data_IF_518893845001
#
_entry.id   IF_518893845001
#
_cell.length_a   1.000
_cell.length_b   1.000
_cell.length_c   1.000
_cell.angle_alpha   90.00
_cell.angle_beta   90.00
_cell.angle_gamma   90.00
#
_symmetry.space_group_name_H-M   'P 1'
#
loop_
_entity.id
_entity.type
_entity.pdbx_description
1 polymer ?
#
# COMPACT_ATOMS: atom_id res chain seq x y z
N UNK A 1 17.58 12.44 26.96
CA UNK A 1 16.53 10.95 26.97
C UNK A 1 15.11 11.45 25.61
N UNK A 2 15.82 10.47 24.02
CA UNK A 2 14.73 10.65 23.20
C UNK A 2 13.50 10.36 23.64
N UNK A 3 12.33 11.03 23.73
CA UNK A 3 10.65 10.27 23.63
C UNK A 3 10.90 9.22 22.05
N UNK A 4 10.48 8.47 22.84
CA UNK A 4 10.14 6.92 22.09
C UNK A 4 9.34 7.28 21.21
N UNK A 5 9.49 7.56 19.73
CA UNK A 5 8.30 8.46 18.87
C UNK A 5 7.51 7.15 18.44
N UNK A 6 5.58 7.46 18.75
CA UNK A 6 5.20 6.77 18.03
C UNK A 6 4.43 6.78 16.53
N UNK A 7 4.96 5.71 15.58
CA UNK A 7 3.98 5.58 14.24
C UNK A 7 2.85 5.67 14.30
N UNK A 8 1.75 5.28 13.64
CA UNK A 8 0.86 5.57 13.25
C UNK A 8 0.60 4.92 11.81
N UNK A 9 0.48 3.75 11.57
CA UNK A 9 -0.20 3.91 9.74
C UNK A 9 -1.46 3.22 9.54
N UNK A 10 -2.58 3.94 9.03
CA UNK A 10 -3.84 4.06 8.85
C UNK A 10 -4.13 3.48 7.38
N UNK A 11 -4.64 2.38 7.23
CA UNK A 11 -4.76 2.29 6.09
C UNK A 11 -6.26 2.60 5.98
N UNK A 12 -6.87 3.07 4.90
CA UNK A 12 -8.38 3.77 4.87
C UNK A 12 -8.74 2.78 3.14
N UNK A 13 -9.83 2.08 3.50
CA UNK A 13 -10.33 0.73 2.67
C UNK A 13 -11.85 1.17 2.64
N UNK A 14 -12.29 0.61 1.19
CA UNK A 14 -13.85 1.10 1.73
C UNK A 14 -15.23 -0.15 2.34
N UNK A 15 -14.12 -1.25 2.85
CA UNK A 15 -14.72 -1.76 3.44
C UNK A 15 -14.87 -1.86 5.51
N UNK A 16 -13.04 -1.20 5.64
CA UNK A 16 -12.85 -0.95 6.90
C UNK A 16 -11.45 0.19 6.84
N UNK A 17 -11.80 0.83 7.70
CA UNK A 17 -10.19 1.43 8.59
C UNK A 17 -9.59 0.67 9.72
N UNK A 18 -8.11 0.44 9.02
CA UNK A 18 -7.28 -0.51 10.25
C UNK A 18 -6.04 0.53 10.06
N UNK A 19 -6.02 0.19 11.66
CA UNK A 19 -4.92 1.06 12.16
C UNK A 19 -3.41 0.17 12.98
N UNK A 20 -2.18 0.15 12.46
CA UNK A 20 -1.17 -0.15 13.28
C UNK A 20 -0.43 0.96 13.92
N UNK A 21 -0.45 0.69 15.09
CA UNK A 21 0.81 1.55 15.78
C UNK A 21 1.82 0.90 16.34
N UNK A 22 3.43 1.60 16.12
CA UNK A 22 4.77 1.14 16.13
C UNK A 22 5.55 2.06 16.85
N UNK A 23 6.45 1.76 18.13
CA UNK A 23 7.87 2.18 18.26
C UNK A 23 9.34 1.88 17.91
N UNK A 24 9.90 2.94 17.01
CA UNK A 24 11.08 2.74 16.76
C UNK A 24 12.12 2.32 17.96
N UNK A 25 12.74 0.98 18.06
CA UNK A 25 13.44 0.69 18.81
C UNK A 25 14.81 0.87 18.14
N UNK A 26 16.32 0.54 19.00
CA UNK A 26 17.79 0.30 18.60
C UNK A 26 17.67 -0.06 16.89
N UNK A 27 17.03 -1.32 17.51
CA UNK A 27 17.11 -2.65 15.83
C UNK A 27 15.68 -2.60 15.67
N UNK A 28 14.95 -2.06 14.65
CA UNK A 28 13.96 -2.21 13.74
C UNK A 28 12.37 -1.97 14.99
N UNK A 29 11.60 -2.18 14.34
CA UNK A 29 10.28 -1.56 15.41
C UNK A 29 9.34 -2.27 16.38
N UNK A 30 8.52 -2.12 17.08
CA UNK A 30 7.93 -2.57 18.33
C UNK A 30 6.59 -2.20 17.83
N UNK A 31 5.94 -3.38 17.53
CA UNK A 31 4.40 -3.23 17.71
C UNK A 31 3.75 -2.66 19.25
N UNK A 32 2.94 -2.31 19.19
CA UNK A 32 2.67 -1.25 19.77
C UNK A 32 1.13 -1.74 20.25
N UNK A 33 -0.09 -2.11 19.13
CA UNK A 33 -1.27 -2.20 19.00
C UNK A 33 -1.47 -2.16 17.64
N UNK A 34 -2.89 -2.74 17.36
CA UNK A 34 -3.32 -2.79 16.18
C UNK A 34 -5.00 -2.67 16.09
N UNK A 35 -6.25 -2.36 15.15
CA UNK A 35 -7.60 -2.32 15.29
C UNK A 35 -7.32 -1.84 13.74
N UNK A 36 -9.17 -2.09 14.31
CA UNK A 36 -10.11 -2.11 12.55
C UNK A 36 -11.31 -2.06 12.89
N UNK A 37 -11.97 -1.00 12.08
CA UNK A 37 -13.34 -0.30 12.56
C UNK A 37 -14.09 -0.83 10.86
N UNK A 38 -15.45 -1.58 10.81
CA UNK A 38 -15.84 -1.60 9.55
C UNK A 38 -16.37 0.42 9.06
N UNK A 39 -16.40 0.43 7.57
CA UNK A 39 -16.91 1.11 6.83
C UNK A 39 -18.24 1.46 6.69
N UNK A 40 -18.80 2.01 7.16
CA UNK A 40 -20.40 1.60 6.55
C UNK A 40 -20.71 1.54 5.17
N UNK A 41 -21.36 0.48 4.81
CA UNK A 41 -21.85 0.74 3.06
C UNK A 41 -22.40 2.59 2.49
N UNK A 42 -21.79 1.85 1.38
CA UNK A 42 -21.70 3.57 0.80
C UNK A 42 -20.98 4.81 1.15
N UNK A 43 -20.52 4.46 1.63
CA UNK A 43 -19.54 5.26 1.83
C UNK A 43 -18.24 5.34 1.00
N UNK A 44 -18.07 4.52 0.30
CA UNK A 44 -17.23 4.50 -1.04
C UNK A 44 -18.12 4.62 -2.51
N UNK A 45 -18.13 4.81 -3.47
CA UNK A 45 -18.31 4.25 -4.81
C UNK A 45 -17.11 3.94 -5.75
N UNK A 46 -16.32 3.25 -6.12
CA UNK A 46 -15.11 2.36 -6.16
C UNK A 46 -13.94 3.40 -5.75
N UNK A 47 -13.03 3.69 -5.96
CA UNK A 47 -12.19 4.41 -4.84
C UNK A 47 -12.30 6.07 -4.68
N UNK A 48 -14.00 6.28 -5.15
CA UNK A 48 -14.47 7.93 -4.37
C UNK A 48 -15.13 8.15 -3.36
N UNK A 49 -14.49 8.74 -2.26
CA UNK A 49 -15.06 9.51 -1.35
C UNK A 49 -17.05 9.78 -1.51
N UNK A 50 -17.74 9.33 -1.47
CA UNK A 50 -19.07 9.86 -1.37
C UNK A 50 -20.04 10.33 -0.03
N UNK A 51 -19.49 9.68 1.16
CA UNK A 51 -20.09 10.02 2.47
C UNK A 51 -18.71 10.28 3.52
N UNK A 52 -18.76 11.76 3.20
CA UNK A 52 -17.26 11.99 3.90
C UNK A 52 -17.41 11.70 5.87
N UNK A 53 -18.75 12.47 6.09
CA UNK A 53 -19.45 12.13 7.08
C UNK A 53 -19.21 10.90 7.71
N UNK A 54 -19.83 9.78 7.22
CA UNK A 54 -19.64 8.50 7.65
C UNK A 54 -18.00 7.82 7.77
N UNK A 55 -17.08 8.33 6.82
CA UNK A 55 -15.54 7.98 7.48
C UNK A 55 -15.10 8.75 8.46
N UNK A 56 -15.60 10.13 8.76
CA UNK A 56 -15.20 10.75 9.69
C UNK A 56 -15.57 10.49 10.94
N UNK A 57 -17.01 9.74 11.25
CA UNK A 57 -16.97 9.02 12.31
C UNK A 57 -16.35 8.03 13.05
N UNK A 58 -16.02 7.13 11.62
CA UNK A 58 -15.28 5.81 11.97
C UNK A 58 -13.85 6.27 12.62
N UNK A 59 -12.88 7.42 11.84
CA UNK A 59 -11.67 7.84 12.19
C UNK A 59 -12.01 8.23 13.34
N UNK A 60 -12.90 8.95 13.52
CA UNK A 60 -12.83 9.46 15.05
C UNK A 60 -12.98 8.56 16.39
N UNK A 61 -13.68 7.48 16.35
CA UNK A 61 -13.82 6.00 17.06
C UNK A 61 -11.80 5.54 16.84
N UNK A 62 -11.25 5.74 15.70
CA UNK A 62 -10.01 5.65 15.56
C UNK A 62 -9.26 6.42 16.26
N UNK A 63 -8.97 7.70 16.69
CA UNK A 63 -8.48 8.96 17.34
C UNK A 63 -9.20 8.35 18.38
N UNK A 64 -9.80 8.13 19.35
CA UNK A 64 -10.45 7.93 20.43
C UNK A 64 -9.30 6.43 21.16
N UNK A 65 -8.80 5.78 20.38
CA UNK A 65 -8.02 4.39 20.58
C UNK A 65 -6.90 4.49 20.66
N UNK A 66 -6.15 5.72 20.07
CA UNK A 66 -4.89 6.27 19.73
C UNK A 66 -4.00 6.58 20.88
N UNK A 67 -2.63 6.54 21.39
CA UNK A 67 -1.99 7.11 21.69
C UNK A 67 -1.94 8.65 22.15
N UNK A 68 -2.11 9.03 23.28
CA UNK A 68 -2.30 10.68 23.37
C UNK A 68 -0.99 11.24 22.62
N UNK A 69 0.73 11.03 22.49
CA UNK A 69 0.93 11.20 21.96
C UNK A 69 1.82 10.46 20.78
N UNK A 70 1.57 11.21 19.50
CA UNK A 70 1.94 10.41 17.85
C UNK A 70 3.14 11.43 17.65
N UNK A 71 3.93 10.42 17.58
CA UNK A 71 5.38 11.44 16.70
C UNK A 71 4.77 11.27 15.30
N UNK A 72 3.95 10.63 14.49
CA UNK A 72 3.59 10.51 13.20
C UNK A 72 2.55 10.00 12.98
N UNK A 73 1.74 10.28 12.38
CA UNK A 73 0.76 9.78 11.43
C UNK A 73 0.46 9.30 9.95
N UNK A 74 0.91 8.15 9.42
CA UNK A 74 1.08 8.02 7.65
C UNK A 74 -0.15 7.41 7.42
N UNK A 75 -0.86 8.06 6.11
CA UNK A 75 -1.71 7.34 5.24
C UNK A 75 -1.24 6.90 3.99
N UNK A 76 -2.09 6.49 3.32
CA UNK A 76 -1.87 6.13 1.91
C UNK A 76 -2.51 6.63 0.63
N UNK A 77 -2.59 6.97 -0.24
CA UNK A 77 -3.57 6.99 -1.43
C UNK A 77 -3.40 5.77 -2.16
N UNK A 78 -4.33 5.02 -3.15
CA UNK A 78 -4.62 3.63 -3.76
C UNK A 78 -3.69 3.99 -4.79
N UNK A 79 -2.91 3.21 -5.30
CA UNK A 79 -1.99 3.12 -6.37
C UNK A 79 -2.88 3.06 -7.36
N UNK A 80 -3.90 2.54 -7.96
CA UNK A 80 -4.87 3.22 -8.76
C UNK A 80 -5.13 4.38 -8.73
N UNK A 81 -5.12 5.25 -8.09
CA UNK A 81 -5.17 6.87 -8.06
C UNK A 81 -3.62 7.86 -8.59
N UNK A 82 -2.70 6.77 -8.49
CA UNK A 82 -1.30 7.69 -8.80
C UNK A 82 -0.79 7.25 -10.16
N UNK A 83 -0.31 8.75 -10.57
CA UNK A 83 0.50 8.14 -11.67
C UNK A 83 2.05 8.20 -11.73
N UNK A 84 2.79 7.56 -12.53
CA UNK A 84 4.27 7.46 -11.77
C UNK A 84 5.13 8.17 -13.56
N UNK A 85 5.78 8.80 -13.57
CA UNK A 85 6.47 9.06 -14.88
C UNK A 85 7.81 8.85 -14.52
N UNK A 86 8.92 9.06 -15.44
CA UNK A 86 10.43 9.12 -15.08
C UNK A 86 11.00 10.08 -15.55
N UNK A 87 12.18 10.94 -14.74
CA UNK A 87 12.53 12.02 -15.51
C UNK A 87 14.48 11.63 -15.44
N UNK A 88 15.16 12.00 -16.45
CA UNK A 88 16.46 11.48 -16.45
C UNK A 88 17.16 13.29 -16.30
N UNK A 89 17.84 13.53 -15.03
CA UNK A 89 18.38 14.89 -14.34
C UNK A 89 19.97 14.33 -14.43
N UNK A 90 20.47 15.69 -14.76
CA UNK A 90 22.15 15.75 -14.12
C UNK A 90 22.15 15.14 -12.64
N UNK A 91 23.34 14.24 -12.33
CA UNK A 91 23.41 13.69 -11.14
C UNK A 91 23.72 14.72 -10.08
N UNK A 92 24.52 15.82 -10.62
CA UNK A 92 24.83 16.85 -9.72
C UNK A 92 23.73 17.71 -8.88
N UNK A 93 22.69 17.65 -9.83
CA UNK A 93 21.80 18.94 -9.05
C UNK A 93 21.15 18.59 -7.60
N UNK A 94 21.46 19.78 -6.99
CA UNK A 94 21.22 19.31 -5.50
C UNK A 94 19.55 19.04 -5.40
N UNK A 95 18.71 19.02 -4.25
CA UNK A 95 17.73 18.18 -4.16
C UNK A 95 16.34 19.57 -4.59
N UNK A 96 16.95 20.76 -4.85
CA UNK A 96 16.06 21.68 -4.41
C UNK A 96 15.78 22.18 -6.53
N UNK A 97 17.58 21.74 -6.75
CA UNK A 97 17.38 22.44 -8.51
C UNK A 97 16.63 20.92 -9.00
N UNK A 98 16.87 19.69 -8.68
CA UNK A 98 15.52 18.76 -9.09
C UNK A 98 14.29 18.83 -8.71
N UNK A 99 13.70 19.63 -7.71
CA UNK A 99 12.50 19.64 -7.86
C UNK A 99 12.35 20.93 -8.56
N UNK A 100 12.73 22.05 -8.89
CA UNK A 100 12.49 23.22 -9.54
C UNK A 100 12.45 22.38 -10.82
N UNK A 101 13.57 21.62 -11.62
CA UNK A 101 13.43 20.57 -13.38
C UNK A 101 12.22 19.65 -13.20
N UNK A 102 11.58 19.02 -11.92
CA UNK A 102 10.53 18.19 -11.90
C UNK A 102 9.20 19.28 -11.87
N UNK A 103 9.42 20.34 -11.37
CA UNK A 103 7.83 21.18 -11.40
C UNK A 103 7.51 21.75 -12.92
N UNK A 104 9.03 22.12 -13.58
CA UNK A 104 9.12 22.58 -14.79
C UNK A 104 8.71 21.37 -16.07
N UNK A 105 8.92 20.32 -15.56
CA UNK A 105 8.33 18.63 -16.82
C UNK A 105 7.03 18.21 -16.23
N UNK A 106 5.86 19.03 -15.10
CA UNK A 106 4.95 18.53 -15.10
C UNK A 106 3.98 18.25 -16.11
N UNK A 107 3.72 19.60 -17.02
CA UNK A 107 2.87 19.57 -18.21
C UNK A 107 3.28 18.26 -19.04
N UNK A 108 4.41 18.07 -19.17
CA UNK A 108 5.06 17.20 -20.11
C UNK A 108 4.79 15.62 -19.68
N UNK A 109 4.60 15.58 -18.24
CA UNK A 109 4.48 14.18 -17.86
C UNK A 109 3.52 13.87 -17.65
N UNK A 110 2.70 15.07 -17.00
CA UNK A 110 1.28 14.73 -16.68
C UNK A 110 0.03 15.40 -17.57
N UNK A 111 -1.13 14.31 -17.74
CA UNK A 111 -2.25 15.00 -18.35
C UNK A 111 -2.84 16.25 -17.87
N UNK A 112 -2.54 16.41 -16.86
CA UNK A 112 -3.60 16.94 -15.99
C UNK A 112 -2.41 18.67 -15.16
N UNK A 113 -3.17 19.44 -15.09
CA UNK A 113 -2.41 21.12 -14.86
C UNK A 113 -1.72 20.96 -13.83
N UNK A 114 -0.39 21.58 -13.48
CA UNK A 114 0.33 21.46 -11.92
C UNK A 114 -0.27 22.04 -10.83
N UNK A 115 -1.46 22.47 -10.71
CA UNK A 115 -2.29 23.19 -9.57
C UNK A 115 -3.62 22.25 -9.29
N UNK A 116 -3.41 21.36 -9.97
CA UNK A 116 -4.87 20.01 -9.74
C UNK A 116 -3.28 18.79 -9.40
N UNK A 117 -2.51 18.68 -10.03
CA UNK A 117 -1.19 17.66 -9.12
C UNK A 117 -0.79 18.33 -7.63
N UNK A 118 -0.74 16.77 -6.66
CA UNK A 118 -0.22 16.83 -5.95
C UNK A 118 1.23 15.75 -6.32
N UNK A 119 2.66 16.32 -6.22
CA UNK A 119 3.36 14.98 -6.29
C UNK A 119 4.71 15.54 -5.44
N UNK A 120 5.13 14.39 -5.68
CA UNK A 120 6.73 14.03 -5.26
C UNK A 120 7.67 13.04 -6.32
N UNK A 121 8.83 13.10 -5.80
CA UNK A 121 9.85 12.62 -6.89
C UNK A 121 11.14 11.68 -5.80
N UNK A 122 11.46 10.28 -6.57
CA UNK A 122 12.72 10.03 -5.66
C UNK A 122 13.69 9.62 -6.63
N UNK A 123 14.85 9.88 -6.38
CA UNK A 123 15.77 8.85 -7.23
C UNK A 123 15.85 7.10 -7.00
N UNK A 124 15.99 6.71 -8.62
CA UNK A 124 15.80 5.50 -8.36
C UNK A 124 17.46 4.84 -9.24
N UNK A 125 18.04 4.12 -8.81
CA UNK A 125 19.29 3.40 -8.84
C UNK A 125 20.20 4.63 -8.67
N UNK A 126 21.26 3.94 -9.27
CA UNK A 126 22.60 4.76 -9.43
C UNK A 126 22.68 5.96 -10.47
N UNK A 127 23.80 6.50 -10.45
CA UNK A 127 24.02 7.47 -11.53
C UNK A 127 24.60 6.75 -12.64
N UNK A 128 23.89 7.15 -14.14
CA UNK A 128 24.43 6.61 -14.94
C UNK A 128 26.37 6.96 -15.44
N UNK A 129 26.60 6.19 -16.13
CA UNK A 129 28.33 6.75 -16.64
C UNK A 129 28.40 7.84 -17.63
N UNK A 130 27.29 8.57 -17.62
CA UNK A 130 26.83 10.21 -18.33
C UNK A 130 26.67 11.20 -17.76
N UNK A 131 26.76 10.93 -16.09
CA UNK A 131 26.16 11.67 -15.32
C UNK A 131 25.27 11.96 -14.78
N UNK A 132 23.91 11.12 -15.41
CA UNK A 132 22.69 11.25 -15.11
C UNK A 132 21.96 10.36 -14.20
N UNK A 133 20.89 11.25 -13.51
CA UNK A 133 20.13 10.47 -12.71
C UNK A 133 18.98 10.26 -12.78
N UNK A 134 18.04 9.02 -12.62
CA UNK A 134 16.62 8.87 -12.86
C UNK A 134 15.97 9.37 -11.85
N UNK A 135 15.03 9.57 -12.05
CA UNK A 135 13.92 10.48 -10.41
C UNK A 135 12.73 9.79 -11.45
N UNK A 136 11.58 9.20 -9.99
CA UNK A 136 10.89 9.01 -10.19
C UNK A 136 9.86 9.61 -9.64
N UNK A 137 9.03 10.46 -10.42
CA UNK A 137 7.60 11.53 -10.34
C UNK A 137 6.90 10.69 -10.41
N UNK A 138 6.23 11.13 -8.94
CA UNK A 138 4.29 10.45 -8.27
C UNK A 138 3.61 11.79 -8.43
N UNK A 139 2.44 11.42 -8.73
CA UNK A 139 1.32 12.08 -8.94
C UNK A 139 0.43 11.98 -8.26
N UNK A 140 -0.36 12.49 -7.67
CA UNK A 140 -1.71 12.22 -7.75
C UNK A 140 -2.73 13.59 -8.27
N UNK A 141 -4.17 13.00 -8.14
CA UNK A 141 -4.95 14.44 -7.61
C UNK A 141 -5.18 15.01 -6.62
N UNK A 142 -4.91 16.22 -6.78
CA UNK A 142 -4.54 17.22 -5.64
C UNK A 142 -6.24 17.29 -4.72
N UNK A 143 -7.34 17.37 -5.47
CA UNK A 143 -8.66 17.42 -4.87
C UNK A 143 -8.43 15.76 -4.04
N UNK A 144 -8.33 14.78 -4.66
CA UNK A 144 -8.57 13.25 -3.83
C UNK A 144 -7.73 13.55 -2.59
N UNK A 145 -5.90 13.75 -3.04
CA UNK A 145 -5.93 14.08 -1.32
C UNK A 145 -5.91 14.95 -0.45
N UNK A 146 -6.63 16.32 -0.82
CA UNK A 146 -7.13 17.31 0.37
C UNK A 146 -8.36 16.73 0.86
N UNK A 147 -9.47 15.85 -0.05
CA UNK A 147 -10.70 14.86 0.66
C UNK A 147 -10.44 14.37 1.58
N UNK A 148 -8.83 13.61 1.83
CA UNK A 148 -8.45 12.54 2.75
C UNK A 148 -7.99 13.12 4.47
N UNK A 149 -7.49 14.49 3.80
CA UNK A 149 -6.63 15.45 5.01
C UNK A 149 -7.66 16.27 5.37
N UNK A 150 -9.07 16.26 5.12
CA UNK A 150 -9.92 17.19 5.34
C UNK A 150 -10.94 16.21 6.37
N UNK A 151 -10.94 15.24 5.69
CA UNK A 151 -12.05 13.91 6.54
C UNK A 151 -11.08 13.55 7.75
N UNK A 152 -9.81 13.46 7.70
CA UNK A 152 -8.87 13.43 9.21
C UNK A 152 -8.97 14.58 9.73
N UNK A 153 -8.79 15.92 9.28
CA UNK A 153 -9.18 16.96 10.33
C UNK A 153 -10.43 17.12 11.07
N UNK A 154 -11.68 16.72 10.04
CA UNK A 154 -12.67 16.19 10.61
C UNK A 154 -12.97 15.42 12.31
N UNK A 155 -12.13 14.51 11.78
CA UNK A 155 -11.86 13.77 12.81
C UNK A 155 -10.80 13.78 14.01
N UNK A 156 -10.70 15.13 13.98
CA UNK A 156 -9.07 15.33 15.29
C UNK A 156 -7.67 14.55 14.68
N UNK A 157 -7.78 13.96 13.84
CA UNK A 157 -6.32 13.34 12.94
C UNK A 157 -5.88 14.27 12.27
N UNK A 158 -4.44 14.37 12.31
CA UNK A 158 -3.36 14.84 11.53
C UNK A 158 -2.62 13.99 10.63
N UNK A 159 -2.78 14.01 9.33
CA UNK A 159 -1.94 13.35 8.32
C UNK A 159 -0.35 14.01 8.50
N UNK A 160 0.68 13.33 8.99
CA UNK A 160 2.01 13.93 8.87
C UNK A 160 2.85 13.34 7.15
N UNK A 161 2.14 12.28 6.85
CA UNK A 161 2.80 11.87 5.71
C UNK A 161 1.49 11.15 4.69
N UNK A 162 1.61 11.40 3.53
CA UNK A 162 0.71 10.77 2.35
C UNK A 162 1.58 10.29 1.73
N UNK A 163 1.65 8.77 1.60
CA UNK A 163 2.02 7.74 1.05
C UNK A 163 1.62 7.31 -0.37
N UNK A 164 1.95 6.23 -0.71
CA UNK A 164 1.04 5.60 -1.96
C UNK A 164 1.08 3.82 -0.99
N UNK A 165 -0.20 3.00 -1.45
CA UNK A 165 -0.23 2.04 -1.40
C UNK A 165 0.92 0.95 -1.85
N UNK A 166 1.54 0.79 -2.74
CA UNK A 166 2.55 -0.14 -3.56
C UNK A 166 3.71 0.41 -2.30
N UNK A 167 4.26 1.43 -2.21
CA UNK A 167 5.56 1.74 -1.15
C UNK A 167 4.91 1.04 0.27
N UNK A 168 4.20 1.37 0.81
CA UNK A 168 3.41 0.46 2.15
C UNK A 168 3.13 -0.63 2.13
N UNK A 169 3.06 -1.72 0.66
CA UNK A 169 2.98 -2.70 1.19
C UNK A 169 4.81 -3.82 0.68
N UNK A 170 5.41 -2.55 -0.11
CA UNK A 170 6.60 -2.96 0.28
C UNK A 170 7.98 -2.77 0.97
N UNK A 171 7.02 -1.82 2.14
CA UNK A 171 8.04 -1.60 3.29
C UNK A 171 7.61 -2.64 3.83
N UNK A 172 6.24 -3.06 4.10
CA UNK A 172 5.85 -3.82 4.98
C UNK A 172 6.53 -5.12 5.04
N UNK A 173 6.51 -5.52 3.82
CA UNK A 173 7.63 -7.13 3.49
C UNK A 173 9.40 -6.87 3.59
N UNK A 174 9.96 -5.49 3.28
CA UNK A 174 10.96 -4.99 4.01
C UNK A 174 11.23 -5.51 5.11
N UNK A 175 10.71 -4.95 6.05
CA UNK A 175 10.29 -5.59 7.78
C UNK A 175 10.17 -6.73 8.10
N UNK A 176 9.18 -7.58 7.47
CA UNK A 176 8.95 -9.14 7.91
C UNK A 176 10.36 -10.03 6.86
N UNK A 177 11.18 -9.06 6.07
CA UNK A 177 11.89 -10.13 5.66
C UNK A 177 12.59 -10.94 6.30
N UNK A 178 13.02 -10.70 7.27
CA UNK A 178 13.43 -11.69 8.11
C UNK A 178 13.63 -12.48 8.63
N UNK A 179 11.83 -13.04 8.46
CA UNK A 179 10.91 -14.20 9.27
C UNK A 179 10.45 -14.98 7.90
N UNK A 180 10.68 -14.60 6.90
CA UNK A 180 10.49 -15.15 5.82
C UNK A 180 11.60 -16.56 5.81
N UNK A 181 11.12 -17.70 4.37
CA UNK A 181 11.75 -18.88 4.97
C UNK A 181 13.28 -18.40 4.16
N UNK A 182 14.53 -18.56 4.03
CA UNK A 182 15.80 -18.46 3.79
C UNK A 182 15.81 -18.97 2.17
N UNK A 183 15.18 -20.23 2.13
CA UNK A 183 15.06 -20.59 0.66
C UNK A 183 14.44 -19.81 -0.40
N UNK A 184 13.42 -18.57 0.10
CA UNK A 184 12.76 -18.12 -0.84
C UNK A 184 13.53 -16.94 -1.43
N UNK A 185 13.68 -16.97 -2.64
CA UNK A 185 14.54 -16.37 -3.40
C UNK A 185 13.56 -15.12 -3.79
N UNK A 186 13.26 -14.05 -2.95
CA UNK A 186 12.56 -13.05 -2.71
C UNK A 186 12.67 -11.96 -4.19
N UNK A 187 13.69 -11.73 -4.86
CA UNK A 187 14.14 -10.99 -5.83
C UNK A 187 12.45 -11.62 -7.08
N UNK A 188 12.71 -12.41 -6.93
CA UNK A 188 11.44 -13.63 -7.95
C UNK A 188 10.45 -13.45 -7.94
N UNK A 189 9.90 -12.54 -6.42
CA UNK A 189 8.41 -12.95 -5.76
C UNK A 189 8.01 -11.68 -6.60
N UNK A 190 6.33 -11.12 -6.87
CA UNK A 190 5.62 -10.13 -6.56
C UNK A 190 4.57 -10.18 -5.52
N UNK A 191 4.82 -9.12 -5.07
CA UNK A 191 3.85 -8.85 -3.36
C UNK A 191 2.36 -8.66 -4.40
N UNK A 192 1.78 -9.15 -3.61
CA UNK A 192 -0.18 -9.42 -4.03
C UNK A 192 -0.74 -8.75 -2.35
N UNK A 193 -1.86 -7.59 -2.70
CA UNK A 193 -2.49 -7.59 -1.71
C UNK A 193 -4.19 -7.44 -2.31
N UNK A 194 -4.62 -8.13 -1.54
CA UNK A 194 -6.43 -7.99 -1.83
C UNK A 194 -7.12 -7.27 -1.20
N UNK A 195 -7.18 -6.28 -1.22
CA UNK A 195 -9.08 -5.47 -0.60
C UNK A 195 -10.09 -5.76 -0.57
N UNK A 196 -10.90 -5.55 0.09
CA UNK A 196 -12.54 -5.41 -0.84
C UNK A 196 -12.79 -5.64 -2.13
N UNK A 197 -12.05 -4.53 -2.74
CA UNK A 197 -12.11 -4.30 -3.80
C UNK A 197 -10.91 -3.87 -4.90
N UNK A 198 -9.61 -4.28 -4.60
CA UNK A 198 -8.91 -4.41 -5.32
C UNK A 198 -7.87 -5.19 -5.13
N UNK A 199 -7.29 -5.46 -6.15
CA UNK A 199 -6.02 -6.11 -6.39
C UNK A 199 -4.89 -5.04 -6.91
N UNK A 200 -3.92 -5.11 -5.54
CA UNK A 200 -2.75 -4.27 -5.60
C UNK A 200 -1.48 -5.50 -6.14
N UNK A 201 -0.50 -5.26 -7.19
CA UNK A 201 0.46 -6.03 -7.31
C UNK A 201 2.05 -4.84 -7.41
N UNK A 202 2.44 -5.70 -6.53
CA UNK A 202 4.15 -4.58 -6.59
C UNK A 202 4.97 -5.34 -6.73
N UNK A 203 6.48 -5.11 -7.80
CA UNK A 203 7.75 -5.80 -7.71
C UNK A 203 8.25 -5.64 -5.60
N UNK A 204 8.96 -6.36 -5.09
CA UNK A 204 9.71 -6.58 -4.24
C UNK A 204 10.51 -5.43 -3.89
N UNK A 205 10.69 -5.13 -2.93
CA UNK A 205 12.17 -4.12 -2.06
C UNK A 205 13.36 -4.75 -3.14
N UNK A 206 13.81 -3.25 -3.03
CA UNK A 206 15.08 -4.22 -3.75
C UNK A 206 15.61 -4.01 -5.47
N UNK A 207 14.00 -4.23 -6.11
CA UNK A 207 13.87 -4.00 -7.38
C UNK A 207 13.43 -2.69 -7.61
N UNK A 208 13.53 -2.56 -9.05
CA UNK A 208 12.72 -1.27 -9.93
C UNK A 208 10.88 -1.30 -9.56
N UNK A 209 10.53 -0.12 -8.74
CA UNK A 209 9.26 0.00 -8.55
C UNK A 209 8.75 -0.27 -10.06
N UNK A 210 7.73 -1.43 -10.00
CA UNK A 210 6.38 -1.95 -10.95
C UNK A 210 5.10 -1.97 -10.03
N UNK A 211 3.73 -1.59 -10.37
CA UNK A 211 3.03 -1.86 -9.38
C UNK A 211 1.61 -1.80 -11.06
N UNK A 212 0.47 -2.37 -10.15
CA UNK A 212 -0.84 -2.19 -10.77
C UNK A 212 -1.55 -2.46 -9.64
N UNK A 213 -2.89 -1.34 -10.11
CA UNK A 213 -3.73 -1.19 -8.63
C UNK A 213 -4.97 -1.35 -9.26
N UNK A 214 -5.77 -2.36 -9.55
CA UNK A 214 -6.94 -2.64 -10.29
C UNK A 214 -8.29 -3.07 -9.45
N UNK A 215 -9.22 -1.96 -10.24
CA UNK A 215 -10.62 -3.05 -9.29
C UNK A 215 -10.81 -4.28 -9.88
N UNK A 216 -11.38 -4.78 -8.81
CA UNK A 216 -12.20 -6.42 -9.14
C UNK A 216 -13.59 -5.65 -9.40
N UNK A 217 -13.98 -6.42 -10.17
CA UNK A 217 -15.56 -6.42 -11.10
C UNK A 217 -15.87 -7.51 -10.18
N UNK A 218 -16.03 -7.88 -8.98
CA UNK A 218 -17.20 -8.63 -8.52
C UNK A 218 -18.47 -8.29 -8.41
N UNK A 219 -19.53 -9.24 -8.94
CA UNK A 219 -21.06 -8.22 -9.04
C UNK A 219 -21.20 -8.24 -7.54
N UNK A 220 -21.78 -6.84 -6.90
CA UNK A 220 -22.46 -7.32 -6.25
C UNK A 220 -23.96 -7.53 -6.12
N UNK A 221 -23.77 -8.51 -4.98
CA UNK A 221 -25.25 -9.11 -4.30
C UNK A 221 -26.00 -7.92 -3.89
N UNK A 222 -26.83 -7.23 -4.84
CA UNK A 222 -27.74 -6.54 -3.83
C UNK A 222 -28.99 -7.21 -4.05
N UNK A 223 -29.27 -7.74 -3.13
CA UNK A 223 -30.28 -8.43 -3.15
C UNK A 223 -29.83 -9.88 -2.59
N UNK A 224 -30.32 -11.17 -1.55
CA UNK A 224 -30.32 -12.10 -1.20
C UNK A 224 -30.35 -13.22 -1.91
N UNK A 225 -29.48 -13.35 -3.48
CA UNK A 225 -29.75 -14.39 -4.31
C UNK A 225 -28.39 -15.64 -4.45
N UNK A 226 -27.23 -14.71 -4.29
CA UNK A 226 -26.22 -15.51 -4.37
C UNK A 226 -25.23 -16.04 -3.22
N UNK A 227 -24.96 -17.77 -3.51
CA UNK A 227 -24.58 -18.11 -2.28
C UNK A 227 -23.44 -17.81 -2.00
N UNK A 228 -22.73 -17.25 -0.82
CA UNK A 228 -21.32 -16.57 -0.28
C UNK A 228 -19.80 -17.39 -0.77
N UNK A 229 -19.90 -18.44 -0.98
CA UNK A 229 -19.13 -19.63 -2.03
C UNK A 229 -19.01 -19.60 -3.03
N UNK A 230 -19.95 -19.35 -3.86
CA UNK A 230 -20.23 -18.67 -5.31
C UNK A 230 -19.36 -17.64 -5.53
N UNK A 231 -19.79 -16.58 -4.62
CA UNK A 231 -19.13 -14.84 -4.41
C UNK A 231 -17.39 -15.04 -4.55
N UNK A 232 -17.23 -15.76 -3.52
CA UNK A 232 -16.11 -16.54 -3.04
C UNK A 232 -15.19 -16.95 -4.85
N UNK A 233 -15.81 -18.11 -4.82
CA UNK A 233 -15.33 -18.59 -6.44
C UNK A 233 -14.86 -17.76 -7.38
N UNK A 234 -15.80 -16.67 -7.48
CA UNK A 234 -16.03 -15.77 -8.69
C UNK A 234 -14.69 -14.97 -8.30
N UNK A 235 -15.03 -14.48 -7.27
CA UNK A 235 -13.95 -13.27 -6.79
C UNK A 235 -12.46 -13.82 -6.86
N UNK A 236 -12.36 -15.70 -6.50
CA UNK A 236 -10.61 -16.40 -7.17
C UNK A 236 -10.27 -16.00 -8.19
N UNK A 237 -11.72 -16.56 -9.20
CA UNK A 237 -11.45 -16.63 -10.68
C UNK A 237 -11.16 -15.38 -11.31
N UNK A 238 -11.39 -14.06 -10.69
CA UNK A 238 -11.57 -12.73 -11.53
C UNK A 238 -9.75 -12.32 -10.57
N UNK A 239 -9.83 -12.91 -9.78
CA UNK A 239 -8.21 -12.47 -9.31
C UNK A 239 -7.23 -13.39 -9.43
N UNK A 240 -7.50 -14.57 -9.96
CA UNK A 240 -6.40 -15.34 -10.88
C UNK A 240 -6.38 -14.69 -12.28
N UNK A 241 -7.71 -14.50 -13.19
CA UNK A 241 -7.78 -13.95 -14.34
C UNK A 241 -7.03 -12.47 -14.40
N UNK A 242 -6.86 -11.94 -13.40
CA UNK A 242 -6.14 -10.43 -13.44
C UNK A 242 -4.74 -11.01 -13.02
N UNK A 243 -4.65 -11.42 -12.09
CA UNK A 243 -2.86 -12.48 -11.85
C UNK A 243 -2.24 -12.36 -12.98
N UNK A 244 -2.51 -13.19 -13.48
CA UNK A 244 -2.36 -13.89 -14.69
C UNK A 244 -1.91 -12.78 -15.92
N UNK A 245 -2.70 -11.78 -15.95
CA UNK A 245 -2.37 -10.58 -16.80
C UNK A 245 -1.20 -9.56 -16.55
N UNK A 246 -1.50 -9.39 -15.12
CA UNK A 246 -0.31 -8.38 -14.34
C UNK A 246 1.60 -9.58 -14.93
N UNK A 247 1.08 -10.59 -14.57
CA UNK A 247 2.11 -11.17 -14.48
C UNK A 247 2.98 -11.29 -15.96
N UNK A 248 2.20 -11.69 -16.96
CA UNK A 248 2.61 -11.15 -18.15
C UNK A 248 3.11 -9.46 -18.59
N UNK A 249 1.88 -8.60 -17.71
CA UNK A 249 3.05 -7.58 -18.23
C UNK A 249 3.89 -7.28 -17.66
N UNK A 250 4.45 -7.72 -16.17
CA UNK A 250 5.80 -7.71 -15.68
C UNK A 250 6.86 -8.34 -16.58
N UNK A 251 6.66 -9.69 -16.72
CA UNK A 251 7.27 -10.46 -17.66
C UNK A 251 7.68 -9.46 -18.76
N UNK A 252 6.66 -9.09 -19.91
CA UNK A 252 6.95 -8.01 -20.84
C UNK A 252 7.97 -6.86 -20.37
N UNK A 253 8.56 -6.65 -19.22
CA UNK A 253 9.31 -5.33 -18.70
C UNK A 253 11.12 -6.21 -18.76
N UNK A 254 10.93 -7.33 -19.53
CA UNK A 254 12.20 -8.45 -18.83
C UNK A 254 12.48 -8.92 -17.78
N UNK A 255 11.72 -8.70 -16.81
CA UNK A 255 11.61 -9.46 -15.64
C UNK A 255 11.15 -10.69 -15.88
N UNK A 256 11.07 -11.23 -14.43
CA UNK A 256 10.89 -13.03 -14.01
C UNK A 256 10.16 -13.04 -12.13
N UNK A 257 9.10 -13.67 -12.84
CA UNK A 257 8.18 -13.91 -11.63
C UNK A 257 8.09 -15.39 -11.18
N UNK A 258 8.70 -16.09 -10.39
CA UNK A 258 8.83 -18.00 -9.81
C UNK A 258 7.47 -17.69 -9.05
N UNK A 259 7.44 -16.98 -8.04
CA UNK A 259 5.83 -16.49 -7.62
C UNK A 259 5.14 -15.70 -6.89
N UNK A 260 4.17 -15.93 -5.70
CA UNK A 260 3.53 -14.83 -5.52
C UNK A 260 3.68 -14.40 -3.58
N UNK A 261 3.82 -13.82 -3.11
CA UNK A 261 3.55 -13.57 -1.70
C UNK A 261 2.50 -12.41 -1.66
N UNK A 262 1.51 -13.18 -1.06
CA UNK A 262 0.14 -12.78 -1.12
C UNK A 262 -0.30 -12.03 0.42
N UNK A 263 -1.12 -11.17 0.84
CA UNK A 263 -1.57 -10.42 1.56
C UNK A 263 -3.04 -9.99 1.58
N UNK A 264 -3.96 -9.47 2.42
CA UNK A 264 -4.86 -8.52 2.52
C UNK A 264 -6.17 -9.69 3.05
N UNK A 265 -7.54 -9.92 2.20
CA UNK A 265 -8.64 -10.42 2.46
C UNK A 265 -8.44 -11.75 1.71
N UNK A 266 -7.34 -12.30 2.07
CA UNK A 266 -6.57 -14.15 1.51
C UNK A 266 -7.08 -14.71 2.55
N UNK A 267 -7.78 -16.04 2.10
CA UNK A 267 -6.96 -16.83 3.34
C UNK A 267 -5.73 -18.05 2.85
N UNK A 268 -5.52 -18.98 3.69
CA UNK A 268 -4.88 -19.86 3.22
C UNK A 268 -5.25 -21.32 2.30
N UNK A 269 -6.43 -21.20 2.30
CA UNK A 269 -7.29 -22.22 1.46
C UNK A 269 -7.00 -21.42 -0.37
N UNK A 270 -7.30 -20.32 -0.10
CA UNK A 270 -7.14 -19.49 -1.28
C UNK A 270 -6.24 -19.92 -2.11
N UNK A 271 -5.01 -19.34 -1.03
CA UNK A 271 -3.64 -19.24 -1.45
C UNK A 271 -3.06 -20.84 -2.32
N UNK A 272 -3.71 -22.02 -2.04
CA UNK A 272 -3.80 -23.25 -2.66
C UNK A 272 -4.46 -23.32 -3.87
N UNK A 273 -5.48 -22.65 -4.17
CA UNK A 273 -6.58 -22.58 -4.99
C UNK A 273 -5.54 -21.51 -6.24
N UNK A 274 -5.31 -20.40 -6.28
CA UNK A 274 -4.19 -19.27 -6.86
C UNK A 274 -2.70 -20.37 -7.38
N UNK A 275 -2.45 -20.98 -6.17
CA UNK A 275 -0.89 -22.10 -6.97
C UNK A 275 -1.40 -22.67 -7.78
N UNK A 276 -2.65 -23.45 -7.61
CA UNK A 276 -2.53 -24.50 -8.50
C UNK A 276 -3.31 -24.02 -9.92
N UNK A 277 -3.95 -22.82 -9.95
CA UNK A 277 -4.44 -22.14 -11.18
C UNK A 277 -3.36 -21.53 -11.81
N UNK A 278 -2.42 -20.38 -11.12
CA UNK A 278 -1.66 -19.98 -11.83
C UNK A 278 -0.02 -20.99 -12.22
N UNK A 279 -0.01 -21.96 -11.96
CA UNK A 279 1.07 -22.79 -11.72
C UNK A 279 2.20 -21.88 -11.30
N UNK A 280 2.25 -21.32 -10.12
CA UNK A 280 2.83 -21.00 -9.43
C UNK A 280 2.98 -21.30 -7.87
N UNK A 281 4.50 -20.80 -7.20
CA UNK A 281 4.02 -20.33 -5.37
C UNK A 281 3.49 -19.66 -5.25
N UNK A 282 2.22 -19.73 -4.30
CA UNK A 282 1.29 -18.53 -3.60
C UNK A 282 1.70 -18.45 -2.30
N UNK A 283 2.19 -18.02 -1.39
CA UNK A 283 2.50 -17.93 -0.08
C UNK A 283 1.87 -16.92 0.66
N UNK A 284 1.12 -16.75 1.34
CA UNK A 284 0.66 -15.76 2.87
C UNK A 284 2.12 -15.33 3.76
N UNK A 285 1.88 -14.49 4.01
CA UNK A 285 2.71 -13.53 5.20
C UNK A 285 2.27 -12.91 6.05
N UNK A 286 2.71 -13.07 7.24
CA UNK A 286 2.11 -11.84 8.19
C UNK A 286 2.97 -11.09 8.29
N UNK A 287 2.07 -9.23 8.59
CA UNK A 287 2.84 -8.04 8.66
C UNK A 287 3.86 -7.79 9.94
N UNK A 288 3.29 -8.46 10.63
CA UNK A 288 4.08 -8.67 12.10
C UNK A 288 4.94 -9.05 12.52
N UNK A 289 5.56 -10.29 11.40
CA UNK A 289 6.46 -11.19 11.36
C UNK A 289 8.12 -10.53 11.52
N UNK A 290 8.38 -10.36 11.97
CA UNK A 290 10.13 -9.24 12.15
C UNK A 290 9.81 -7.93 13.01
N UNK A 291 8.25 -8.01 13.41
CA UNK A 291 8.52 -6.77 14.94
C UNK A 291 8.77 -7.67 16.15
N UNK A 292 9.29 -6.53 17.15
CA UNK A 292 9.22 -6.81 18.31
C UNK A 292 7.67 -6.71 19.19
N UNK A 293 7.07 -7.36 19.72
CA UNK A 293 5.87 -7.44 20.21
C UNK A 293 5.43 -7.27 21.38
N UNK A 294 4.79 -6.17 21.45
CA UNK A 294 4.28 -5.48 23.17
C UNK A 294 2.93 -6.03 23.56
N UNK A 295 2.03 -6.62 22.31
CA UNK A 295 1.12 -6.58 22.40
C UNK A 295 0.67 -8.08 21.41
N UNK A 296 -0.61 -9.29 21.94
CA UNK A 296 -0.64 -10.11 20.77
C UNK A 296 -1.50 -9.78 19.81
N UNK A 297 -1.15 -10.55 18.67
CA UNK A 297 -1.13 -10.86 17.47
C UNK A 297 -2.10 -11.52 16.94
N UNK A 298 -3.19 -11.27 15.60
CA UNK A 298 -3.52 -11.99 15.18
C UNK A 298 -3.46 -13.29 14.54
N UNK A 299 -3.42 -14.64 14.32
CA UNK A 299 -2.65 -15.82 13.93
C UNK A 299 -2.50 -15.31 12.24
N UNK A 300 -1.60 -15.97 11.44
CA UNK A 300 -1.35 -15.69 10.54
C UNK A 300 -2.37 -15.20 9.25
N UNK A 301 -3.57 -15.83 9.13
CA UNK A 301 -4.36 -15.47 7.59
C UNK A 301 -5.47 -13.78 8.43
N UNK A 302 -5.50 -13.58 9.58
CA UNK A 302 -5.74 -12.48 10.51
C UNK A 302 -5.61 -11.41 10.51
N UNK A 303 -4.09 -11.79 10.52
CA UNK A 303 -3.01 -10.56 10.31
C UNK A 303 -3.00 -9.70 8.71
N UNK A 304 -3.16 -10.57 7.94
CA UNK A 304 -2.66 -10.53 6.33
C UNK A 304 -3.74 -8.86 5.80
N UNK A 305 -4.89 -8.76 6.34
CA UNK A 305 -5.63 -7.72 5.98
C UNK A 305 -4.65 -5.85 6.86
N UNK A 306 -3.81 -6.22 7.68
CA UNK A 306 -3.26 -5.05 8.40
C UNK A 306 -1.77 -4.92 7.22
N UNK A 307 -2.14 -5.12 6.82
CA UNK A 307 0.05 -5.51 5.75
C UNK A 307 0.35 -3.66 5.68
N UNK A 308 -0.70 -3.46 4.79
CA UNK A 308 -0.88 -1.85 4.46
C UNK A 308 -0.62 -0.93 5.44
N UNK A 309 -0.96 -1.10 6.66
CA UNK A 309 -1.40 -0.15 7.73
C UNK A 309 0.33 0.29 8.61
N UNK A 310 0.60 -1.66 8.62
CA UNK A 310 1.54 -1.87 8.87
C UNK A 310 3.18 -1.54 8.76
N UNK A 311 3.06 -1.53 6.83
CA UNK A 311 3.77 -0.53 6.00
C UNK A 311 3.86 0.69 6.10
N UNK A 312 2.59 1.73 6.71
CA UNK A 312 2.95 2.91 7.11
C UNK A 312 3.52 3.34 8.28
N UNK A 313 2.98 2.05 9.42
CA UNK A 313 3.43 2.14 10.58
C UNK A 313 4.91 2.42 10.84
N UNK A 314 5.94 1.74 9.86
CA UNK A 314 7.19 1.18 9.92
C UNK A 314 8.12 2.59 9.19
N UNK A 315 7.23 3.46 8.69
CA UNK A 315 7.91 4.69 7.97
C UNK A 315 8.95 5.31 8.46
N UNK A 316 10.01 5.09 7.89
CA UNK A 316 11.21 5.47 8.25
C UNK A 316 11.48 6.70 7.05
N UNK A 317 11.72 8.43 7.43
CA UNK A 317 12.07 8.97 6.07
C UNK A 317 13.17 8.64 5.14
N UNK A 318 12.81 9.33 4.19
CA UNK A 318 14.10 9.26 2.93
C UNK A 318 15.32 9.60 3.50
#
# INVERSE_FOLDING_TARGET
MFARSVSVGLDIASDAVRVVWCRSRRQGWELLGWHSINVPAGTFQGDRLIAPEALRDVLSQIHKILPRRLARLCIALPGAAVMQKTLMVDAFLTEQERLFRVEAELPSLFPLPPHELAFDFRAEGAETANGRLKLVVTAARRELMNDYLAVLQGAGLQADIVDITPLALRRALEQAQAALPPALELEQQLLVHLSARNLLVTSVPGSPLFFRDQPLNIPQSEGNSVPPALLQEQRLSEVTRQLGLIRQMYHSTGRQSSGLLVSGQLRESDTRVLSTQLSVPVQGWSPFAGLSLAVSVPQQEDAWPFTLACGLAVWEGN
#
